data_IF_667221098178
#
_entry.id   IF_667221098178
#
_cell.length_a   1.000
_cell.length_b   1.000
_cell.length_c   1.000
_cell.angle_alpha   90.00
_cell.angle_beta   90.00
_cell.angle_gamma   90.00
#
_symmetry.space_group_name_H-M   'P 1'
#
loop_
_entity.id
_entity.type
_entity.pdbx_description
1 polymer ?
#
# COMPACT_ATOMS: atom_id res chain seq x y z
N UNK A 1 -21.28 -28.08 -11.76
CA UNK A 1 -20.57 -26.92 -10.58
C UNK A 1 -18.93 -27.32 -10.70
N UNK A 2 -18.03 -28.01 -11.11
CA UNK A 2 -16.51 -27.87 -11.12
C UNK A 2 -15.63 -26.92 -11.60
N UNK A 3 -16.53 -26.10 -12.74
CA UNK A 3 -15.94 -24.82 -13.86
C UNK A 3 -15.22 -23.63 -12.98
N UNK A 4 -16.05 -23.39 -11.88
CA UNK A 4 -16.13 -21.91 -11.33
C UNK A 4 -15.00 -21.56 -11.19
N UNK A 5 -13.91 -22.75 -10.57
CA UNK A 5 -13.04 -22.56 -9.78
C UNK A 5 -11.39 -22.61 -10.69
N UNK A 6 -11.31 -22.65 -11.68
CA UNK A 6 -10.32 -22.81 -12.65
C UNK A 6 -10.07 -21.74 -13.03
N UNK A 7 -10.64 -20.67 -13.09
CA UNK A 7 -10.67 -19.14 -13.66
C UNK A 7 -10.44 -18.02 -13.15
N UNK A 8 -9.66 -18.80 -11.80
CA UNK A 8 -9.40 -17.44 -10.47
C UNK A 8 -7.62 -17.13 -10.56
N UNK A 9 -7.16 -17.24 -11.46
CA UNK A 9 -5.60 -16.81 -11.69
C UNK A 9 -5.47 -15.41 -12.17
N UNK A 10 -6.32 -14.58 -11.31
CA UNK A 10 -6.41 -13.07 -12.01
C UNK A 10 -6.80 -12.71 -10.46
N UNK A 11 -7.34 -13.18 -9.16
CA UNK A 11 -8.08 -12.33 -8.18
C UNK A 11 -6.94 -11.70 -7.48
N UNK A 12 -6.18 -12.64 -6.88
CA UNK A 12 -5.00 -12.23 -6.38
C UNK A 12 -4.34 -10.62 -6.48
N UNK A 13 -4.16 -10.62 -8.22
CA UNK A 13 -3.60 -9.44 -8.71
C UNK A 13 -5.03 -8.10 -8.51
N UNK A 14 -5.63 -8.46 -9.02
CA UNK A 14 -7.12 -7.17 -8.62
C UNK A 14 -6.82 -6.89 -7.33
N UNK A 15 -7.33 -7.78 -6.24
CA UNK A 15 -7.48 -7.57 -5.13
C UNK A 15 -5.93 -6.90 -4.57
N UNK A 16 -5.03 -7.11 -4.80
CA UNK A 16 -3.90 -6.15 -4.71
C UNK A 16 -3.65 -4.83 -5.27
N UNK A 17 -4.24 -4.88 -6.31
CA UNK A 17 -4.26 -3.24 -7.08
C UNK A 17 -5.10 -2.63 -6.67
N UNK A 18 -6.54 -2.99 -6.10
CA UNK A 18 -7.59 -2.42 -5.67
C UNK A 18 -7.07 -1.94 -3.86
N UNK A 19 -6.71 -2.84 -3.64
CA UNK A 19 -5.77 -2.47 -1.81
C UNK A 19 -4.86 -1.40 -2.33
N UNK A 20 -3.71 -1.41 -2.90
CA UNK A 20 -2.98 -0.40 -3.26
C UNK A 20 -3.35 0.92 -3.33
N UNK A 21 -4.38 0.84 -4.64
CA UNK A 21 -5.23 2.18 -5.08
C UNK A 21 -5.89 2.77 -3.94
N UNK A 22 -6.80 2.05 -2.67
CA UNK A 22 -6.96 2.96 -1.49
C UNK A 22 -6.10 3.30 -0.63
N UNK A 23 -5.22 2.46 -0.46
CA UNK A 23 -3.61 2.76 0.03
C UNK A 23 -2.84 4.24 -0.15
N UNK A 24 -3.10 4.27 -1.26
CA UNK A 24 -2.58 5.89 -2.13
C UNK A 24 -3.70 6.86 -1.96
N UNK A 25 -5.10 6.59 -2.60
CA UNK A 25 -6.17 7.36 -2.18
C UNK A 25 -6.03 8.13 -1.01
N UNK A 26 -6.04 7.18 0.12
CA UNK A 26 -6.32 7.69 1.74
C UNK A 26 -5.06 8.54 1.99
N UNK A 27 -3.66 8.09 1.24
CA UNK A 27 -2.42 8.76 1.68
C UNK A 27 -2.64 10.42 1.13
N UNK A 28 -3.06 10.13 -0.34
CA UNK A 28 -3.03 11.78 -1.01
C UNK A 28 -4.18 12.57 -0.46
N UNK A 29 -5.40 12.05 -0.03
CA UNK A 29 -6.08 12.89 0.86
C UNK A 29 -5.48 13.65 1.74
N UNK A 30 -4.89 12.92 3.02
CA UNK A 30 -4.21 13.09 3.83
C UNK A 30 -3.42 13.63 4.07
N UNK A 31 -2.65 13.65 3.26
CA UNK A 31 -1.67 14.58 3.06
C UNK A 31 -1.94 15.91 2.67
N UNK A 32 -3.17 16.25 1.45
CA UNK A 32 -3.83 17.37 0.96
C UNK A 32 -4.53 18.04 2.25
N UNK A 33 -4.50 17.23 3.21
CA UNK A 33 -5.49 17.45 4.81
C UNK A 33 -3.84 18.18 5.09
N UNK A 34 -2.92 18.08 5.25
CA UNK A 34 -2.01 18.82 5.83
C UNK A 34 -1.39 18.21 6.84
N UNK A 35 -1.58 16.86 7.08
CA UNK A 35 -0.89 15.90 8.20
C UNK A 35 0.53 15.14 7.88
N UNK A 36 1.14 15.47 8.91
CA UNK A 36 2.10 14.78 8.67
C UNK A 36 2.69 13.33 8.31
N UNK A 37 3.60 13.25 7.12
CA UNK A 37 3.99 11.91 6.58
C UNK A 37 3.51 10.61 7.40
N UNK A 38 4.25 10.48 8.75
CA UNK A 38 4.06 9.38 9.92
C UNK A 38 2.68 8.86 9.45
N UNK A 39 1.78 9.72 10.10
CA UNK A 39 0.53 9.80 10.50
C UNK A 39 -0.35 9.50 9.42
N UNK A 40 -0.22 10.09 7.90
CA UNK A 40 -1.04 9.94 6.95
C UNK A 40 -0.43 8.17 6.54
N UNK A 41 0.76 7.81 6.58
CA UNK A 41 0.80 6.43 6.30
C UNK A 41 0.62 5.50 7.32
N UNK A 42 -0.02 5.50 8.52
CA UNK A 42 -0.35 4.93 9.28
C UNK A 42 -2.02 5.09 8.98
N UNK A 43 -2.61 5.96 8.78
CA UNK A 43 -4.00 6.08 8.31
C UNK A 43 -4.20 5.39 7.19
N UNK A 44 -3.29 5.29 6.38
CA UNK A 44 -3.65 5.04 5.21
C UNK A 44 -3.66 3.71 5.09
N UNK A 45 -2.89 3.40 5.82
CA UNK A 45 -2.33 1.38 6.19
C UNK A 45 -4.07 0.76 6.64
N UNK A 46 -4.30 1.44 7.22
CA UNK A 46 -5.89 1.02 7.81
C UNK A 46 -6.83 1.24 7.06
N UNK A 47 -7.22 2.41 6.31
CA UNK A 47 -7.85 2.40 4.89
C UNK A 47 -7.75 1.32 3.51
N UNK A 48 -6.77 0.85 3.64
CA UNK A 48 -6.22 -0.42 2.70
C UNK A 48 -6.97 -1.44 2.89
N UNK A 49 -7.70 -1.85 3.82
CA UNK A 49 -8.45 -3.06 4.50
C UNK A 49 -8.04 -4.34 4.24
N UNK A 50 -6.16 -4.19 4.13
CA UNK A 50 -5.53 -5.61 4.29
C UNK A 50 -4.55 -5.63 5.34
N UNK A 51 -4.26 -6.67 6.01
CA UNK A 51 -3.42 -6.54 7.16
C UNK A 51 -1.95 -6.88 6.37
N UNK A 52 -1.57 -7.03 5.08
CA UNK A 52 -0.50 -6.83 4.76
C UNK A 52 -0.05 -5.42 4.92
N UNK A 53 -1.01 -4.61 4.08
CA UNK A 53 -0.97 -3.08 3.59
C UNK A 53 -0.61 -2.19 4.79
N UNK A 54 -1.79 -3.08 6.32
CA UNK A 54 -1.34 -2.18 7.78
C UNK A 54 -0.03 -2.44 8.03
N UNK A 55 0.52 -3.68 8.14
CA UNK A 55 1.75 -3.99 8.28
C UNK A 55 2.57 -3.75 8.29
N UNK A 56 2.70 -3.47 6.36
CA UNK A 56 3.81 -2.77 5.81
C UNK A 56 3.94 -1.15 5.53
N UNK A 57 3.37 -1.03 6.13
CA UNK A 57 3.16 0.44 6.78
C UNK A 57 3.14 1.20 8.07
N UNK A 58 2.68 0.12 8.68
CA UNK A 58 3.81 0.21 10.23
C UNK A 58 5.29 0.12 10.30
N UNK A 59 5.73 -0.63 8.99
CA UNK A 59 7.01 -0.83 8.60
C UNK A 59 7.74 0.16 8.34
N UNK A 60 6.46 1.33 7.31
CA UNK A 60 7.32 2.30 6.66
C UNK A 60 7.48 3.62 7.68
N UNK A 61 6.64 3.49 8.43
CA UNK A 61 6.87 4.91 9.18
C UNK A 61 7.72 4.31 10.36
N UNK A 62 7.94 3.32 10.98
CA UNK A 62 9.56 3.10 11.49
C UNK A 62 10.54 3.52 10.88
N UNK A 63 10.78 2.86 9.65
CA UNK A 63 11.72 3.67 8.64
C UNK A 63 12.01 5.25 8.14
N UNK A 64 10.70 5.47 8.18
CA UNK A 64 10.94 7.13 7.89
C UNK A 64 11.61 7.81 9.06
N UNK A 65 10.67 7.67 9.95
CA UNK A 65 11.55 7.58 11.57
C UNK A 65 12.67 8.16 11.89
N UNK A 66 12.96 6.50 11.61
CA UNK A 66 14.87 6.69 11.20
C UNK A 66 15.61 7.47 10.29
N UNK A 67 14.77 8.28 9.14
CA UNK A 67 15.46 8.63 8.47
C UNK A 67 15.80 7.92 7.10
N UNK A 68 15.11 6.92 6.71
CA UNK A 68 15.32 6.26 5.89
C UNK A 68 14.67 6.67 4.65
N UNK A 69 14.71 7.27 3.30
CA UNK A 69 13.91 7.34 2.38
C UNK A 69 12.82 6.62 1.69
N UNK A 70 11.51 6.95 1.88
CA UNK A 70 10.21 6.54 1.00
C UNK A 70 10.34 5.33 0.23
N UNK A 71 11.04 6.15 -0.63
CA UNK A 71 11.19 5.52 -2.10
C UNK A 71 12.21 4.04 -1.87
N UNK A 72 13.09 4.02 -1.13
CA UNK A 72 13.51 3.07 -1.49
C UNK A 72 12.83 1.18 -0.81
N UNK A 73 11.74 1.94 0.49
CA UNK A 73 11.44 0.77 1.03
C UNK A 73 9.85 0.16 -0.25
N UNK A 74 9.72 1.43 -0.96
CA UNK A 74 8.53 0.97 -1.87
C UNK A 74 8.99 0.71 -2.78
N UNK A 75 10.46 0.51 -3.05
CA UNK A 75 11.42 0.15 -4.21
C UNK A 75 11.67 -1.43 -3.96
N UNK A 76 11.97 -1.94 -2.53
CA UNK A 76 11.91 -3.17 -1.43
C UNK A 76 10.93 -4.07 -1.64
N UNK A 77 9.53 -3.65 -2.42
CA UNK A 77 8.60 -4.29 -1.80
C UNK A 77 7.65 -4.19 -3.08
N UNK A 78 7.69 -4.23 -4.32
CA UNK A 78 7.96 -4.75 -5.92
C UNK A 78 6.43 -6.12 -6.02
N UNK A 79 6.94 -6.69 -4.61
CA UNK A 79 5.84 -7.53 -4.25
C UNK A 79 4.92 -6.93 -3.84
N UNK A 80 4.70 -5.89 -3.80
CA UNK A 80 3.06 -5.21 -2.43
C UNK A 80 2.90 -4.26 -3.91
N UNK A 81 3.60 -3.03 -4.18
CA UNK A 81 3.47 -1.94 -4.67
C UNK A 81 3.77 -2.60 -5.69
N UNK A 82 2.96 -2.15 -7.47
CA UNK A 82 3.62 -1.47 -8.51
C UNK A 82 4.56 -0.98 -9.00
N UNK A 83 5.74 -1.52 -9.73
CA UNK A 83 6.51 -0.42 -10.01
C UNK A 83 6.20 1.34 -10.36
N UNK A 84 4.97 1.24 -10.68
CA UNK A 84 4.09 2.69 -11.44
C UNK A 84 3.97 3.47 -10.00
N UNK A 85 3.80 2.81 -8.61
CA UNK A 85 3.75 3.69 -7.44
C UNK A 85 5.51 3.97 -6.85
N UNK A 86 6.23 3.93 -7.58
CA UNK A 86 7.46 3.88 -7.38
C UNK A 86 8.06 4.90 -7.87
N UNK A 87 7.31 5.87 -9.01
CA UNK A 87 7.86 7.38 -9.61
C UNK A 87 7.09 8.28 -8.80
N UNK A 88 6.25 8.33 -7.93
CA UNK A 88 5.54 9.41 -7.36
C UNK A 88 5.94 9.58 -5.92
#
# INVERSE_FOLDING_TARGET
MFTFLHEVPLAGRLIRLTTVSRFAGAIETLLESGLGLQKTLRLGGLSSGSPIVKKASEDLVQRVSDGEPLSDYVMMRVDLFPMAFAQY
#
